data_IF_928088246253
#
_entry.id   IF_928088246253
#
_cell.length_a   1.000
_cell.length_b   1.000
_cell.length_c   1.000
_cell.angle_alpha   90.00
_cell.angle_beta   90.00
_cell.angle_gamma   90.00
#
_symmetry.space_group_name_H-M   'P 1'
#
loop_
_entity.id
_entity.type
_entity.pdbx_description
1 polymer ?
#
# COMPACT_ATOMS: atom_id res chain seq x y z
N UNK A 1 7.76 12.39 6.52
CA UNK A 1 6.46 11.62 5.32
C UNK A 1 5.43 10.90 5.22
N UNK A 2 5.84 10.06 5.84
CA UNK A 2 4.34 8.68 6.08
C UNK A 2 3.19 9.59 7.03
N UNK A 3 3.61 10.11 7.99
CA UNK A 3 2.75 11.44 8.54
C UNK A 3 2.10 12.94 7.77
N UNK A 4 3.06 13.11 6.47
CA UNK A 4 2.44 14.34 5.90
C UNK A 4 1.70 13.43 4.83
N UNK A 5 1.72 12.00 4.17
CA UNK A 5 1.25 11.40 3.40
C UNK A 5 -0.68 11.33 4.07
N UNK A 6 -0.55 10.70 5.26
CA UNK A 6 -1.82 10.81 5.95
C UNK A 6 -2.31 12.08 6.36
N UNK A 7 -1.55 13.10 6.46
CA UNK A 7 -2.27 14.18 6.23
C UNK A 7 -3.03 14.75 4.91
N UNK A 8 -2.18 14.52 4.07
CA UNK A 8 -2.54 14.52 2.30
C UNK A 8 -3.56 13.63 2.06
N UNK A 9 -4.19 12.47 3.01
CA UNK A 9 -5.38 11.97 2.89
C UNK A 9 -6.23 11.95 3.42
N UNK A 10 -6.24 12.92 4.36
CA UNK A 10 -7.15 13.26 5.48
C UNK A 10 -7.35 12.17 6.50
N UNK A 11 -7.06 11.48 6.51
CA UNK A 11 -6.74 10.42 7.63
C UNK A 11 -5.31 10.38 8.77
N UNK A 12 -5.04 11.51 9.45
CA UNK A 12 -3.71 11.36 10.26
C UNK A 12 -4.11 11.22 11.34
N UNK A 13 -5.62 10.23 11.77
CA UNK A 13 -6.33 10.23 13.04
C UNK A 13 -6.09 8.39 12.99
N UNK A 14 -5.96 8.14 12.03
CA UNK A 14 -5.61 6.54 11.59
C UNK A 14 -3.89 6.15 11.29
N UNK A 15 -3.19 7.23 11.40
CA UNK A 15 -1.56 7.12 11.06
C UNK A 15 -1.22 6.88 12.71
N UNK A 16 -1.49 5.54 13.17
CA UNK A 16 -0.96 4.93 14.18
C UNK A 16 0.23 4.60 14.67
N UNK A 17 0.75 4.23 13.48
CA UNK A 17 2.61 3.39 13.74
C UNK A 17 3.43 4.71 14.11
N UNK A 18 4.27 3.79 14.89
CA UNK A 18 5.15 4.58 15.21
C UNK A 18 6.65 4.09 14.71
N UNK A 19 7.45 5.01 14.92
CA UNK A 19 9.09 4.92 14.00
C UNK A 19 9.64 3.25 14.66
N UNK A 20 9.17 3.30 16.05
CA UNK A 20 9.86 1.68 16.12
C UNK A 20 9.68 1.12 15.99
N UNK A 21 7.72 0.95 15.53
CA UNK A 21 6.92 -0.04 14.81
C UNK A 21 7.29 -0.55 12.72
N UNK A 22 7.77 1.20 13.03
CA UNK A 22 8.03 0.97 11.27
C UNK A 22 9.52 0.28 11.25
N UNK A 23 10.28 0.75 12.12
CA UNK A 23 11.58 0.47 11.63
C UNK A 23 11.48 -1.48 12.31
N UNK A 24 11.38 -1.70 12.90
CA UNK A 24 10.67 -3.25 13.16
C UNK A 24 9.88 -3.94 11.96
N UNK A 25 9.48 -3.32 11.46
CA UNK A 25 8.89 -3.92 10.31
C UNK A 25 9.27 -4.11 9.15
N UNK A 26 10.55 -2.83 8.92
CA UNK A 26 11.41 -2.90 7.34
C UNK A 26 12.92 -3.69 7.63
N UNK A 27 12.83 -3.31 9.33
CA UNK A 27 14.44 -4.15 9.16
C UNK A 27 14.75 -5.11 10.04
N UNK A 28 13.28 -5.69 10.81
CA UNK A 28 13.41 -7.13 11.23
C UNK A 28 14.08 -7.97 10.50
N UNK A 29 14.11 -9.23 11.62
CA UNK A 29 14.76 -10.32 10.83
C UNK A 29 13.97 -11.43 9.46
N UNK A 30 12.57 -10.96 9.87
CA UNK A 30 11.72 -11.39 8.65
C UNK A 30 10.96 -9.56 8.40
N UNK A 31 11.13 -9.11 7.27
CA UNK A 31 10.78 -7.87 7.51
C UNK A 31 9.29 -8.08 6.42
N UNK A 32 8.11 -7.43 7.36
CA UNK A 32 6.78 -7.27 6.90
C UNK A 32 6.65 -6.47 6.00
N UNK A 33 7.90 -5.81 5.78
CA UNK A 33 7.36 -4.34 5.04
C UNK A 33 8.57 -4.07 4.39
N UNK A 34 8.76 -3.53 3.10
CA UNK A 34 9.98 -3.02 1.99
C UNK A 34 9.45 -1.74 1.62
N UNK A 35 11.03 -1.02 1.56
CA UNK A 35 10.61 0.14 1.51
C UNK A 35 11.69 1.04 -0.10
N UNK A 36 11.09 1.88 -0.97
CA UNK A 36 12.01 2.25 -1.94
C UNK A 36 12.14 3.79 -1.32
N UNK A 37 13.42 4.69 -1.40
CA UNK A 37 13.04 6.49 -1.31
C UNK A 37 13.94 6.63 -2.05
N UNK A 38 12.95 7.86 -3.04
CA UNK A 38 13.15 8.70 -3.85
C UNK A 38 14.20 9.72 -3.49
N UNK A 39 15.33 9.91 -3.89
CA UNK A 39 16.58 11.35 -3.54
C UNK A 39 16.54 12.09 -4.45
N UNK A 40 16.54 13.88 -3.85
CA UNK A 40 17.14 14.53 -5.31
C UNK A 40 18.40 14.52 -5.32
N UNK A 41 19.02 15.54 -6.34
CA UNK A 41 19.60 16.09 -6.77
C UNK A 41 20.84 16.05 -5.29
N UNK A 42 20.56 16.38 -4.29
CA UNK A 42 21.41 17.13 -3.20
C UNK A 42 21.87 15.75 -1.89
N UNK A 43 20.85 14.53 -2.73
CA UNK A 43 20.44 13.63 -1.71
C UNK A 43 19.59 13.23 -0.90
N UNK A 44 18.52 14.56 -0.72
CA UNK A 44 17.46 14.64 0.19
C UNK A 44 16.33 13.79 -0.36
N UNK A 45 15.78 12.48 0.64
CA UNK A 45 14.47 12.17 0.20
C UNK A 45 13.25 13.11 0.66
N UNK A 46 12.87 12.65 -0.85
CA UNK A 46 11.77 13.59 -1.06
C UNK A 46 10.51 12.99 -1.63
N UNK A 47 10.53 11.62 -1.51
CA UNK A 47 9.54 10.70 -1.58
C UNK A 47 9.63 9.24 -1.39
N UNK A 48 8.83 8.05 -1.30
CA UNK A 48 8.86 6.78 -1.07
C UNK A 48 7.89 6.24 -1.64
N UNK A 49 8.18 4.72 -1.72
CA UNK A 49 7.07 3.96 -1.59
C UNK A 49 7.01 2.35 -0.46
N UNK A 50 6.45 2.39 0.03
CA UNK A 50 6.16 0.89 1.01
C UNK A 50 5.71 0.24 0.56
N UNK A 51 5.66 -1.40 0.59
CA UNK A 51 5.16 -2.25 -0.11
C UNK A 51 5.38 -3.89 0.66
N UNK A 52 4.62 -4.55 0.49
CA UNK A 52 4.81 -5.89 0.79
C UNK A 52 4.45 -7.09 -0.34
N UNK A 53 4.66 -8.13 -0.29
CA UNK A 53 4.08 -9.11 -0.63
C UNK A 53 3.26 -9.95 -0.55
N UNK A 54 2.48 -10.04 -1.49
CA UNK A 54 0.96 -10.90 -1.76
C UNK A 54 0.96 -12.12 -2.55
N UNK A 55 0.18 -12.97 -2.64
CA UNK A 55 0.43 -14.22 -3.39
C UNK A 55 -1.38 -14.29 -4.16
N UNK A 56 -0.96 -14.51 -5.60
CA UNK A 56 -2.50 -14.72 -6.07
C UNK A 56 -2.35 -16.44 -5.93
N UNK A 57 -3.59 -16.84 -5.35
CA UNK A 57 -3.67 -18.22 -6.02
C UNK A 57 -4.24 -18.73 -7.41
N UNK A 58 -4.47 -17.47 -7.76
CA UNK A 58 -5.13 -17.65 -9.68
C UNK A 58 -4.01 -17.91 -10.45
N UNK A 59 -2.73 -16.79 -10.31
CA UNK A 59 -1.80 -16.80 -11.32
C UNK A 59 -0.64 -17.33 -10.46
N UNK A 60 -0.62 -18.31 -9.15
CA UNK A 60 0.48 -19.22 -8.74
C UNK A 60 1.87 -18.54 -8.50
N UNK A 61 1.65 -17.20 -7.81
CA UNK A 61 2.72 -16.81 -8.11
C UNK A 61 2.68 -15.01 -6.70
N UNK A 62 3.74 -14.57 -6.61
CA UNK A 62 3.68 -13.86 -5.82
C UNK A 62 3.35 -12.46 -6.68
N UNK A 63 2.57 -11.09 -5.69
CA UNK A 63 2.72 -9.81 -6.47
C UNK A 63 3.03 -8.60 -5.50
N UNK A 64 3.43 -7.53 -5.95
CA UNK A 64 3.49 -6.52 -4.80
C UNK A 64 2.28 -6.04 -4.60
N UNK A 65 1.97 -5.84 -3.75
CA UNK A 65 1.13 -4.83 -2.77
C UNK A 65 1.15 -3.49 -2.57
N UNK A 66 1.27 -2.45 -3.08
CA UNK A 66 2.06 -0.93 -2.57
C UNK A 66 1.02 -0.69 -1.69
N UNK A 67 1.37 -0.37 -0.52
CA UNK A 67 0.93 0.30 0.71
C UNK A 67 0.76 1.47 0.01
N UNK A 68 2.06 2.32 0.35
CA UNK A 68 1.83 3.34 0.22
C UNK A 68 2.83 4.24 -1.06
N UNK A 69 2.65 5.56 -1.20
CA UNK A 69 3.19 5.72 -2.29
C UNK A 69 3.11 7.70 -2.16
N UNK A 70 4.51 8.03 -1.69
CA UNK A 70 3.97 9.55 -1.75
C UNK A 70 5.72 10.42 -1.85
N UNK A 71 5.20 11.69 -2.29
CA UNK A 71 5.98 12.64 -2.61
C UNK A 71 5.77 13.73 -2.48
N UNK A 72 6.97 14.29 -1.78
CA UNK A 72 6.91 15.93 -0.94
C UNK A 72 6.24 16.56 -1.87
N UNK A 73 5.26 17.71 -1.41
CA UNK A 73 4.33 18.88 -2.69
C UNK A 73 5.29 19.39 -3.67
N UNK A 74 6.57 19.82 -2.88
CA UNK A 74 7.36 20.53 -3.84
C UNK A 74 8.21 19.68 -4.86
N UNK A 75 8.32 18.37 -4.23
CA UNK A 75 9.25 17.74 -5.45
C UNK A 75 8.28 16.93 -6.43
N UNK A 76 6.73 17.27 -6.30
CA UNK A 76 5.95 16.47 -7.55
C UNK A 76 5.74 17.35 -9.00
N UNK A 77 6.02 16.59 -9.82
CA UNK A 77 6.36 16.87 -11.21
C UNK A 77 7.60 16.78 -11.62
N UNK A 78 8.59 16.10 -10.62
CA UNK A 78 9.94 16.19 -10.55
C UNK A 78 10.21 14.71 -11.56
N UNK A 79 9.45 14.07 -11.41
CA UNK A 79 8.83 12.22 -12.16
C UNK A 79 9.42 11.30 -10.64
N UNK A 80 9.65 12.01 -9.54
CA UNK A 80 10.27 10.75 -8.39
C UNK A 80 8.79 9.71 -8.34
N UNK A 81 7.69 10.39 -7.98
CA UNK A 81 6.81 8.57 -8.20
C UNK A 81 6.50 7.73 -9.16
N UNK A 82 6.97 8.56 -10.73
CA UNK A 82 7.15 7.36 -12.08
C UNK A 82 7.77 6.65 -11.68
N UNK A 83 9.02 6.60 -10.94
CA UNK A 83 10.21 5.91 -10.81
C UNK A 83 10.36 5.04 -9.79
N UNK A 84 9.61 5.79 -9.09
CA UNK A 84 9.56 4.37 -7.71
C UNK A 84 8.14 3.47 -8.34
N UNK A 85 7.48 3.99 -8.83
CA UNK A 85 5.98 3.24 -9.07
C UNK A 85 7.20 2.05 -10.63
N UNK A 86 7.97 2.76 -11.28
CA UNK A 86 8.74 1.88 -12.33
C UNK A 86 9.08 0.84 -11.81
N UNK A 87 10.29 1.34 -10.88
CA UNK A 87 11.10 0.31 -9.61
C UNK A 87 10.04 -0.87 -9.25
N UNK A 88 9.24 -0.46 -8.99
CA UNK A 88 8.50 -2.15 -8.22
C UNK A 88 7.67 -2.69 -8.98
N UNK A 89 7.43 -1.90 -10.26
CA UNK A 89 6.90 -3.34 -11.49
C UNK A 89 8.36 -3.73 -12.12
N UNK A 90 9.50 -3.31 -12.48
CA UNK A 90 10.62 -4.20 -12.68
C UNK A 90 11.01 -4.80 -12.06
N UNK A 91 10.68 -4.87 -10.47
CA UNK A 91 10.83 -5.60 -9.25
C UNK A 91 9.98 -6.94 -9.42
N UNK A 92 8.63 -6.48 -10.21
CA UNK A 92 7.85 -7.77 -10.18
C UNK A 92 8.04 -8.73 -11.67
N UNK A 93 8.68 -8.19 -12.82
CA UNK A 93 8.96 -8.59 -13.89
C UNK A 93 10.15 -9.32 -13.46
N UNK A 94 11.79 -8.71 -13.07
CA UNK A 94 12.28 -9.35 -12.57
C UNK A 94 12.37 -10.89 -11.36
N UNK A 95 11.72 -10.76 -10.62
CA UNK A 95 11.25 -12.18 -9.87
C UNK A 95 9.99 -12.63 -10.08
N UNK A 96 9.35 -12.64 -11.31
CA UNK A 96 8.21 -13.08 -12.05
C UNK A 96 7.32 -13.23 -11.04
N UNK A 97 6.56 -12.48 -10.47
CA UNK A 97 5.96 -12.02 -10.02
C UNK A 97 4.59 -11.04 -10.96
N UNK A 98 3.43 -11.52 -10.86
CA UNK A 98 2.57 -11.57 -11.91
C UNK A 98 1.40 -10.12 -11.82
N UNK A 99 1.56 -9.51 -10.73
CA UNK A 99 0.73 -8.21 -10.33
C UNK A 99 1.24 -6.82 -9.35
N UNK A 100 1.31 -6.06 -9.73
CA UNK A 100 1.58 -4.75 -8.77
C UNK A 100 0.18 -4.11 -8.35
N UNK A 101 -0.05 -3.88 -7.24
CA UNK A 101 -1.90 -3.58 -6.72
C UNK A 101 -1.56 -2.34 -5.63
N UNK A 102 -2.52 -1.74 -5.53
CA UNK A 102 -2.73 -0.64 -4.29
C UNK A 102 -3.97 -0.26 -3.89
N UNK A 103 -4.56 0.50 -3.57
CA UNK A 103 -5.46 1.02 -3.16
C UNK A 103 -5.47 3.26 -3.42
N UNK A 104 -6.77 3.17 -3.94
CA UNK A 104 -6.45 5.07 -4.24
C UNK A 104 -8.01 5.62 -3.11
N UNK A 105 -8.11 6.68 -2.92
CA UNK A 105 -9.48 7.14 -2.26
C UNK A 105 -9.93 7.43 -3.07
N UNK A 106 -11.33 7.55 -3.43
CA UNK A 106 -12.22 7.59 -4.49
C UNK A 106 -12.01 9.06 -4.93
N UNK A 107 -11.88 9.82 -3.78
CA UNK A 107 -11.19 11.48 -3.82
C UNK A 107 -10.57 11.69 -5.11
N UNK A 108 -9.07 10.90 -4.93
CA UNK A 108 -7.91 11.10 -5.24
C UNK A 108 -7.82 11.14 -6.85
N UNK A 109 -8.84 11.83 -7.25
CA UNK A 109 -8.61 11.99 -9.13
C UNK A 109 -7.08 12.23 -9.49
N UNK A 110 -5.85 13.18 -8.87
CA UNK A 110 -5.05 13.55 -9.67
C UNK A 110 -4.28 12.05 -9.47
N UNK A 111 -4.36 11.45 -8.29
CA UNK A 111 -3.49 9.87 -8.04
C UNK A 111 -4.19 9.11 -9.40
N UNK A 112 -5.86 8.75 -9.69
CA UNK A 112 -6.34 7.75 -10.45
C UNK A 112 -5.50 7.93 -11.64
N UNK A 113 -5.43 9.41 -12.57
CA UNK A 113 -4.74 9.85 -13.14
C UNK A 113 -3.60 9.35 -14.02
N UNK A 114 -2.55 9.57 -12.39
CA UNK A 114 -1.06 9.13 -13.01
C UNK A 114 -1.28 8.02 -13.07
N UNK A 115 -1.76 6.98 -12.29
CA UNK A 115 -1.93 5.06 -12.12
C UNK A 115 -2.22 5.07 -13.60
N UNK A 116 -3.51 5.85 -14.24
CA UNK A 116 -4.45 5.05 -15.50
C UNK A 116 -3.25 5.81 -16.63
N UNK A 117 -2.28 6.60 -16.50
CA UNK A 117 -1.34 7.04 -17.45
C UNK A 117 0.00 5.80 -17.51
N UNK A 118 0.15 5.32 -16.08
CA UNK A 118 1.09 3.76 -16.41
C UNK A 118 0.61 2.92 -16.67
N UNK A 119 -0.87 2.77 -17.13
CA UNK A 119 -1.22 1.32 -17.51
C UNK A 119 -1.80 1.08 -16.53
N UNK A 120 -2.20 1.24 -15.24
CA UNK A 120 -3.27 0.71 -14.34
C UNK A 120 -4.58 0.49 -14.48
N UNK A 121 -5.48 -0.39 -14.27
CA UNK A 121 -6.91 -0.54 -14.61
C UNK A 121 -7.39 -0.58 -13.00
N UNK A 122 -8.67 0.10 -12.87
CA UNK A 122 -9.37 -0.47 -11.82
C UNK A 122 -9.87 -1.31 -11.63
N UNK A 123 -10.43 -2.39 -10.68
CA UNK A 123 -10.53 -3.40 -10.43
C UNK A 123 -11.95 -3.43 -9.71
N UNK A 124 -13.39 -2.66 -11.09
CA UNK A 124 -14.79 -2.29 -10.73
C UNK A 124 -15.47 -3.21 -10.24
N UNK A 125 -15.09 -4.43 -10.49
CA UNK A 125 -15.59 -5.92 -9.78
C UNK A 125 -15.96 -6.34 -9.23
N UNK A 126 -14.58 -5.68 -8.02
CA UNK A 126 -14.26 -6.17 -6.51
C UNK A 126 -14.84 -5.04 -5.64
N UNK A 127 -14.73 -5.56 -4.68
CA UNK A 127 -15.53 -4.28 -3.54
C UNK A 127 -14.64 -4.84 -2.64
N UNK A 128 -13.99 -4.11 -1.68
CA UNK A 128 -13.21 -4.05 -0.72
C UNK A 128 -14.04 -4.13 0.51
N UNK A 129 -13.59 -5.27 1.42
CA UNK A 129 -14.45 -5.56 2.77
C UNK A 129 -13.21 -5.51 3.64
N UNK A 130 -13.60 -4.93 4.98
CA UNK A 130 -12.64 -4.80 5.89
C UNK A 130 -13.13 -5.15 7.62
N UNK A 131 -12.87 -5.78 8.16
CA UNK A 131 -13.17 -6.21 9.53
C UNK A 131 -12.12 -5.61 10.31
N UNK A 132 -12.28 -4.70 11.41
CA UNK A 132 -11.55 -3.88 12.22
C UNK A 132 -12.26 -3.88 13.48
N UNK A 133 -10.95 -3.76 14.23
CA UNK A 133 -12.35 -3.05 15.74
C UNK A 133 -12.17 -4.13 16.53
N UNK A 134 -13.96 -3.68 17.05
CA UNK A 134 -14.76 -4.34 17.89
C UNK A 134 -15.48 -5.52 17.13
N UNK A 135 -14.91 -5.17 15.79
CA UNK A 135 -16.14 -6.04 14.98
C UNK A 135 -15.50 -7.29 14.62
N UNK A 136 -13.90 -7.60 14.73
CA UNK A 136 -12.47 -8.51 14.22
C UNK A 136 -12.95 -8.43 15.85
N UNK A 137 -12.82 -8.35 16.97
CA UNK A 137 -12.82 -8.98 18.08
C UNK A 137 -14.02 -9.80 18.30
N UNK A 138 -14.76 -9.43 18.22
CA UNK A 138 -16.33 -10.27 18.09
C UNK A 138 -16.55 -11.40 17.20
N UNK A 139 -15.92 -11.18 15.98
CA UNK A 139 -15.89 -12.52 15.20
C UNK A 139 -15.23 -13.44 15.36
N UNK A 140 -13.97 -13.15 16.06
CA UNK A 140 -12.90 -14.74 16.76
C UNK A 140 -13.60 -15.05 17.83
N UNK A 141 -14.63 -14.79 18.17
CA UNK A 141 -14.77 -15.75 19.78
C UNK A 141 -15.78 -16.76 18.48
N UNK A 142 -16.30 -17.91 19.99
CA UNK A 142 -16.65 -18.67 19.44
C UNK A 142 -17.99 -18.60 19.10
N UNK A 143 -18.59 -19.02 17.78
CA UNK A 143 -19.74 -18.70 17.37
C UNK A 143 -20.82 -19.42 18.12
N UNK A 144 -21.87 -18.03 18.65
CA UNK A 144 -22.95 -18.91 19.30
C UNK A 144 -23.46 -19.95 18.34
N UNK A 145 -24.20 -21.02 19.07
CA UNK A 145 -24.47 -22.08 18.30
C UNK A 145 -25.86 -21.91 17.83
N UNK A 146 -26.28 -21.53 16.77
CA UNK A 146 -27.15 -21.12 15.72
C UNK A 146 -28.60 -22.36 16.38
N UNK A 147 -29.31 -21.91 17.54
CA UNK A 147 -30.83 -22.25 18.19
C UNK A 147 -31.33 -22.96 16.53
N UNK A 148 -31.42 -24.26 16.80
CA UNK A 148 -32.68 -24.72 15.35
C UNK A 148 -33.95 -24.35 15.85
N UNK A 149 -34.27 -23.79 14.76
CA UNK A 149 -35.76 -23.96 14.61
C UNK A 149 -36.66 -24.91 15.00
N UNK A 150 -37.94 -24.95 15.97
CA UNK A 150 -38.43 -26.01 16.02
C UNK A 150 -39.23 -26.88 15.22
#
# INVERSE_FOLDING_TARGET
MVAELADYERSSDQARMTAVQLHAALFGPTPALFGHVAVDAAGQPVGFALWFLNFSTWAGTHGIYLEDLYVRPAARGGGYGKELLRALAALCVERGYARLEWWVLDWNQPAMDFYRAAGAVAMDEWTVFRLTGPALARFSGPGTPRATPA
#
